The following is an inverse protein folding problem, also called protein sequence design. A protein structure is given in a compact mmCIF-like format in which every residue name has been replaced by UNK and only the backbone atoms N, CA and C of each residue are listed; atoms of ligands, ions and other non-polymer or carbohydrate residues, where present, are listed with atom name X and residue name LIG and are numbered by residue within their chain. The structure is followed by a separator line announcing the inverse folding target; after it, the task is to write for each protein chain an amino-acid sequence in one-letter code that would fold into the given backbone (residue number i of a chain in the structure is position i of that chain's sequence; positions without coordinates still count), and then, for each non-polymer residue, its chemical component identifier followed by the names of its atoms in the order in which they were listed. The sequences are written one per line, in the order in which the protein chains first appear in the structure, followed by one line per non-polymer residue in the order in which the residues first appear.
data_IF_755864262643
#
_entry.id   IF_755864262643
#
_cell.length_a   1.000
_cell.length_b   1.000
_cell.length_c   1.000
_cell.angle_alpha   90.00
_cell.angle_beta   90.00
_cell.angle_gamma   90.00
#
_symmetry.space_group_name_H-M   'P 1'
#
loop_
_entity.id
_entity.type
_entity.pdbx_description
1 polymer ?
#
# COMPACT_ATOMS: atom_id res chain seq x y z
N UNK A 1 22.72 -0.09 5.12
CA UNK A 1 22.11 0.84 4.09
C UNK A 1 21.20 1.73 5.20
N UNK A 2 20.76 2.83 4.96
CA UNK A 2 20.07 4.14 5.88
C UNK A 2 18.61 3.69 5.87
N UNK A 3 18.01 3.14 7.29
CA UNK A 3 16.75 2.68 7.24
C UNK A 3 15.60 3.74 7.44
N UNK A 4 14.27 3.60 7.00
CA UNK A 4 13.44 4.45 6.66
C UNK A 4 13.07 5.84 7.93
N UNK A 5 13.33 5.48 8.89
CA UNK A 5 13.28 6.20 10.16
C UNK A 5 14.38 6.83 10.11
N UNK A 6 15.43 6.98 9.89
CA UNK A 6 16.50 7.56 10.02
C UNK A 6 16.14 8.68 8.68
N UNK A 7 16.01 8.34 7.77
CA UNK A 7 15.77 9.59 6.92
C UNK A 7 15.34 10.52 6.88
N UNK A 8 14.33 10.46 8.22
CA UNK A 8 13.71 11.85 8.43
C UNK A 8 14.41 12.77 9.22
N UNK A 9 15.41 12.05 9.95
CA UNK A 9 16.19 12.01 11.14
C UNK A 9 17.51 12.98 10.06
N UNK A 10 17.93 12.27 8.84
CA UNK A 10 18.55 13.58 8.10
C UNK A 10 18.01 14.28 7.31
N UNK A 11 17.26 14.36 6.91
CA UNK A 11 16.92 15.25 6.11
C UNK A 11 16.56 16.43 7.08
N UNK A 12 16.47 16.27 8.41
CA UNK A 12 15.93 17.54 9.31
C UNK A 12 17.64 17.95 9.43
N UNK A 13 18.14 17.12 9.47
CA UNK A 13 19.72 17.92 10.20
C UNK A 13 20.24 18.35 8.46
N UNK A 14 20.20 18.05 7.34
CA UNK A 14 20.60 18.34 6.13
C UNK A 14 19.85 19.93 5.55
N UNK A 15 18.35 19.68 5.54
CA UNK A 15 17.68 20.76 5.00
C UNK A 15 16.65 20.95 6.30
N UNK A 16 16.63 21.59 7.17
CA UNK A 16 15.63 21.66 8.45
C UNK A 16 14.57 22.55 8.06
N UNK A 17 14.49 23.68 7.28
CA UNK A 17 13.56 24.44 6.64
C UNK A 17 12.80 23.99 4.94
N UNK A 18 13.39 23.22 4.40
CA UNK A 18 13.00 22.78 3.24
C UNK A 18 11.54 22.00 3.37
N UNK A 19 10.60 21.74 2.64
CA UNK A 19 9.18 21.56 2.66
C UNK A 19 9.62 19.56 2.51
N UNK A 20 8.97 19.48 3.92
CA UNK A 20 8.88 17.84 4.17
C UNK A 20 7.40 17.10 3.80
N UNK A 21 6.13 17.82 4.24
CA UNK A 21 5.35 17.03 4.51
C UNK A 21 3.99 18.50 4.25
N UNK A 22 3.03 18.67 3.54
CA UNK A 22 2.01 19.20 2.92
C UNK A 22 0.98 18.80 2.94
N UNK A 23 -0.46 19.75 3.73
CA UNK A 23 -1.58 19.29 2.90
C UNK A 23 -2.92 20.40 3.08
N UNK A 24 -3.59 20.43 1.88
CA UNK A 24 -4.12 21.23 1.94
C UNK A 24 -3.20 22.90 2.10
N UNK A 25 -2.53 23.25 1.17
CA UNK A 25 -1.29 24.38 1.61
C UNK A 25 -0.77 24.36 2.97
N UNK A 26 -0.79 23.94 4.50
CA UNK A 26 -0.28 23.97 5.41
C UNK A 26 0.79 23.38 4.84
N UNK A 27 2.24 23.90 5.05
CA UNK A 27 3.37 22.82 4.87
C UNK A 27 4.05 22.90 6.11
N UNK A 28 4.82 21.74 6.52
CA UNK A 28 5.82 21.56 7.29
C UNK A 28 7.31 21.15 6.83
N UNK A 29 8.04 22.06 7.19
CA UNK A 29 9.77 21.64 7.03
C UNK A 29 10.19 20.15 7.92
N UNK A 30 11.18 19.95 7.24
CA UNK A 30 12.00 18.30 7.82
C UNK A 30 12.08 18.67 9.25
N UNK A 31 12.37 19.55 10.20
CA UNK A 31 12.94 20.13 11.21
C UNK A 31 11.51 19.91 12.05
N UNK A 32 10.61 20.47 11.42
CA UNK A 32 9.21 20.20 11.99
C UNK A 32 8.54 19.19 12.43
N UNK A 33 8.71 18.27 11.02
CA UNK A 33 8.06 16.55 10.87
C UNK A 33 9.55 15.82 12.20
N UNK A 34 10.15 16.10 12.07
CA UNK A 34 11.61 15.02 12.89
C UNK A 34 10.83 15.40 14.43
N UNK A 35 10.90 16.55 14.83
CA UNK A 35 10.57 16.98 15.91
C UNK A 35 9.03 16.40 16.28
N UNK A 36 8.17 16.30 15.55
CA UNK A 36 6.64 15.72 15.90
C UNK A 36 7.09 14.03 16.16
N UNK A 37 7.71 13.78 14.82
CA UNK A 37 8.52 12.11 15.44
C UNK A 37 9.07 12.15 16.58
N UNK A 38 9.49 12.72 17.10
CA UNK A 38 10.67 12.59 18.28
C UNK A 38 9.87 12.79 19.35
N UNK A 39 8.87 13.70 19.47
CA UNK A 39 7.59 14.12 20.68
C UNK A 39 6.79 12.43 20.48
N UNK A 40 6.08 12.17 19.15
CA UNK A 40 4.90 10.96 19.27
C UNK A 40 5.89 9.91 19.77
N UNK A 41 7.15 9.52 19.34
CA UNK A 41 7.87 8.48 19.95
C UNK A 41 8.48 8.55 21.43
N UNK A 42 8.33 9.50 21.78
CA UNK A 42 8.63 9.28 23.35
C UNK A 42 7.35 9.39 24.16
N UNK A 43 5.92 10.18 23.50
CA UNK A 43 4.66 9.67 24.38
C UNK A 43 4.70 8.02 23.68
N UNK A 44 4.82 7.18 22.94
CA UNK A 44 4.99 5.49 23.15
C UNK A 44 5.64 5.10 23.82
N UNK A 45 6.67 5.56 23.74
CA UNK A 45 8.09 4.82 24.45
C UNK A 45 7.99 4.99 26.21
N UNK A 46 6.95 5.83 26.65
CA UNK A 46 6.16 6.06 27.79
C UNK A 46 5.07 5.75 28.71
N UNK A 47 4.59 4.58 27.03
CA UNK A 47 3.52 3.67 27.24
C UNK A 47 4.13 2.31 27.03
N UNK A 48 5.76 1.82 27.24
CA UNK A 48 6.50 0.88 27.23
C UNK A 48 5.82 -0.10 25.76
N UNK A 49 5.70 1.20 25.12
CA UNK A 49 5.77 0.70 23.89
C UNK A 49 7.40 0.47 22.95
N UNK A 50 7.92 -0.29 22.80
CA UNK A 50 9.13 -0.55 21.97
C UNK A 50 9.50 -1.26 20.93
N UNK A 51 10.63 -1.88 20.98
CA UNK A 51 10.59 -3.33 20.01
C UNK A 51 10.22 -4.17 19.95
N UNK A 52 9.64 -4.70 18.66
CA UNK A 52 8.97 -5.79 18.53
C UNK A 52 7.20 -5.57 18.80
N UNK A 53 6.74 -4.56 19.73
CA UNK A 53 5.64 -4.18 20.37
C UNK A 53 4.39 -4.38 18.43
N UNK A 54 3.56 -4.71 18.79
CA UNK A 54 3.20 -3.56 17.06
C UNK A 54 1.93 -2.94 17.63
N UNK A 55 1.68 -1.94 16.85
CA UNK A 55 0.84 -0.72 16.65
C UNK A 55 0.12 -0.62 15.97
N UNK A 56 -1.46 -0.74 15.75
CA UNK A 56 -2.70 -0.15 14.31
C UNK A 56 -2.32 1.23 14.70
N UNK A 57 -1.84 1.62 13.40
CA UNK A 57 -2.41 2.89 13.07
C UNK A 57 -4.06 2.53 11.38
N UNK A 58 -4.55 3.50 12.29
CA UNK A 58 -6.11 3.51 11.61
C UNK A 58 -6.15 5.11 11.40
N UNK A 59 -5.37 5.97 10.42
CA UNK A 59 -5.35 7.04 10.50
C UNK A 59 -5.60 7.12 8.79
N UNK A 60 -6.00 8.16 8.27
CA UNK A 60 -6.36 8.21 6.77
C UNK A 60 -4.82 8.97 6.13
N UNK A 61 -4.62 9.25 4.81
CA UNK A 61 -3.32 9.77 4.82
C UNK A 61 -3.64 11.28 4.98
N UNK A 62 -2.13 12.01 5.77
CA UNK A 62 -2.42 12.98 6.95
C UNK A 62 -0.92 13.07 7.22
N UNK A 63 -0.51 14.23 7.32
CA UNK A 63 0.62 14.51 8.29
C UNK A 63 1.30 13.35 9.43
N UNK A 64 -0.42 13.67 10.05
CA UNK A 64 -0.16 12.34 11.74
C UNK A 64 0.12 11.43 11.75
N UNK A 65 -0.46 10.68 9.94
CA UNK A 65 -0.16 8.98 9.76
C UNK A 65 1.43 9.17 9.50
N UNK A 66 1.99 9.82 8.52
CA UNK A 66 3.45 10.02 8.91
C UNK A 66 4.22 10.52 10.14
N UNK A 67 4.11 11.14 10.64
CA UNK A 67 4.51 11.24 12.21
C UNK A 67 3.94 9.91 13.17
N UNK A 68 3.21 9.34 13.32
CA UNK A 68 3.17 8.17 14.08
C UNK A 68 3.55 7.00 13.40
N UNK A 69 3.49 6.88 12.23
CA UNK A 69 4.43 5.50 11.40
C UNK A 69 5.71 5.73 10.94
N UNK A 70 6.61 7.16 11.38
CA UNK A 70 8.30 7.33 11.64
C UNK A 70 8.50 6.87 12.87
N UNK A 71 7.23 7.82 14.11
CA UNK A 71 7.53 7.22 15.74
C UNK A 71 7.44 5.65 15.66
N UNK A 72 6.85 5.06 14.79
CA UNK A 72 6.94 3.61 15.41
C UNK A 72 8.00 2.54 15.05
N UNK A 73 8.48 3.14 13.84
CA UNK A 73 9.58 2.78 13.32
C UNK A 73 10.74 2.73 13.74
N UNK A 74 10.86 4.30 14.63
CA UNK A 74 11.89 4.11 15.06
C UNK A 74 11.85 4.41 16.22
N UNK A 75 11.05 3.59 17.18
CA UNK A 75 11.29 2.32 17.82
C UNK A 75 11.37 0.99 18.51
N UNK A 76 11.78 0.70 16.48
CA UNK A 76 11.94 -0.75 16.20
C UNK A 76 10.57 -0.93 16.88
N UNK A 77 9.36 -0.76 16.97
CA UNK A 77 8.14 -1.36 16.89
C UNK A 77 7.86 -1.52 15.65
N UNK A 78 6.67 -2.59 15.55
CA UNK A 78 5.90 -3.02 14.28
C UNK A 78 4.92 -1.74 14.11
N UNK A 79 4.82 -1.59 12.70
CA UNK A 79 3.48 -1.08 12.33
C UNK A 79 2.79 -1.47 11.70
N UNK A 80 1.19 -1.10 11.83
CA UNK A 80 0.42 -2.36 11.35
C UNK A 80 -1.13 -1.48 10.96
N UNK A 81 -0.84 -0.98 9.80
CA UNK A 81 -1.23 0.06 9.19
C UNK A 81 -3.12 -0.92 8.30
N UNK A 82 -4.06 -0.10 9.19
CA UNK A 82 -4.85 -0.68 8.84
C UNK A 82 -6.32 0.53 8.24
N UNK A 83 -6.59 -0.15 6.98
CA UNK A 83 -7.85 0.75 6.00
C UNK A 83 -9.12 1.43 7.53
N UNK A 84 -8.92 2.74 7.39
CA UNK A 84 -10.34 3.45 8.14
C UNK A 84 -11.49 2.83 7.40
N UNK A 85 -11.78 2.33 6.30
CA UNK A 85 -12.68 1.92 5.95
C UNK A 85 -13.45 1.07 6.21
N UNK A 86 -12.16 -0.62 6.99
CA UNK A 86 -12.82 -1.55 7.12
C UNK A 86 -13.51 -1.24 8.43
N UNK A 87 -15.03 -2.13 8.92
CA UNK A 87 -15.95 -2.54 9.60
C UNK A 87 -14.95 -2.98 11.38
N UNK A 88 -15.63 -3.35 12.12
CA UNK A 88 -15.28 -3.49 13.36
C UNK A 88 -14.89 -5.18 13.53
N UNK A 89 -15.45 -5.52 12.69
CA UNK A 89 -15.08 -7.73 12.24
C UNK A 89 -13.65 -7.41 11.71
N UNK A 90 -13.07 -6.68 10.46
CA UNK A 90 -11.97 -6.77 9.74
C UNK A 90 -10.99 -6.01 11.03
N UNK A 91 -11.20 -4.89 11.35
CA UNK A 91 -10.40 -4.18 12.29
C UNK A 91 -10.00 -5.22 13.31
N UNK A 92 -10.78 -5.66 14.14
CA UNK A 92 -10.52 -6.60 15.48
C UNK A 92 -9.76 -7.48 14.78
N UNK A 93 -10.40 -8.54 13.91
CA UNK A 93 -9.62 -9.58 13.53
C UNK A 93 -8.10 -9.01 12.94
N UNK A 94 -7.87 -7.85 12.52
CA UNK A 94 -6.00 -7.90 12.32
C UNK A 94 -5.68 -7.45 13.16
N UNK A 95 -5.91 -6.43 13.86
CA UNK A 95 -5.54 -6.18 15.39
C UNK A 95 -5.03 -7.12 16.62
N UNK A 96 -6.19 -8.21 16.56
CA UNK A 96 -6.42 -9.86 17.15
C UNK A 96 -4.94 -10.67 16.62
N UNK A 97 -4.94 -10.91 15.12
CA UNK A 97 -4.10 -11.51 14.78
C UNK A 97 -2.34 -10.91 14.94
N UNK A 98 -2.44 -9.62 14.47
CA UNK A 98 -1.23 -8.89 14.73
C UNK A 98 -0.86 -9.02 16.48
N UNK A 99 -1.38 -9.04 17.48
CA UNK A 99 -1.30 -8.88 18.54
C UNK A 99 -1.12 -7.62 19.32
N UNK A 100 -1.87 -6.81 18.74
CA UNK A 100 -1.65 -5.13 18.76
C UNK A 100 -1.46 -4.99 20.38
N UNK A 101 -0.57 -4.09 20.61
CA UNK A 101 -0.64 -3.69 22.04
C UNK A 101 -1.35 -2.17 22.31
N UNK A 102 -0.99 -1.13 20.68
CA UNK A 102 -1.39 0.14 20.81
C UNK A 102 -2.23 0.79 19.56
N UNK A 103 -3.36 1.35 19.88
CA UNK A 103 -4.09 1.19 18.83
C UNK A 103 -4.11 3.25 18.24
N UNK A 104 -3.72 3.46 17.25
CA UNK A 104 -3.72 5.14 16.85
C UNK A 104 -4.87 5.09 15.42
N UNK A 105 -5.75 6.16 16.13
CA UNK A 105 -7.02 6.09 15.52
C UNK A 105 -7.70 7.52 15.15
N UNK A 106 -8.27 7.52 14.33
CA UNK A 106 -8.64 9.09 13.92
C UNK A 106 -10.31 8.89 14.61
N UNK A 107 -10.53 9.73 15.82
CA UNK A 107 -11.52 9.99 16.20
C UNK A 107 -13.21 9.56 15.32
N UNK A 108 -12.98 10.10 13.60
CA UNK A 108 -14.23 10.13 13.00
C UNK A 108 -14.45 8.95 12.70
N UNK A 109 -13.78 7.95 12.89
CA UNK A 109 -13.79 6.18 12.64
C UNK A 109 -13.83 5.72 13.95
N UNK A 110 -13.42 5.93 15.49
CA UNK A 110 -13.66 5.57 16.84
C UNK A 110 -15.31 4.73 17.14
N UNK A 111 -15.98 4.73 16.73
CA UNK A 111 -16.73 3.87 16.61
C UNK A 111 -16.62 2.32 16.49
N UNK A 112 -16.52 1.86 15.08
CA UNK A 112 -15.55 0.61 14.31
C UNK A 112 -14.45 0.24 14.72
N UNK A 113 -13.24 1.39 15.56
CA UNK A 113 -12.35 0.75 15.87
C UNK A 113 -12.30 0.50 17.59
N UNK A 114 -13.16 0.96 18.74
CA UNK A 114 -13.73 0.80 19.39
C UNK A 114 -14.31 -0.97 19.78
N UNK A 115 -15.51 -0.44 18.92
CA UNK A 115 -16.25 -1.96 19.23
C UNK A 115 -15.68 -3.43 18.43
N UNK A 116 -14.09 -2.95 17.90
CA UNK A 116 -13.30 -3.67 17.43
C UNK A 116 -12.13 -3.97 18.56
N UNK A 117 -12.14 -3.56 19.28
CA UNK A 117 -10.83 -3.43 20.34
C UNK A 117 -11.46 -3.75 21.67
N UNK A 118 -12.82 -3.69 21.62
CA UNK A 118 -13.48 -3.93 23.40
C UNK A 118 -12.99 -4.90 24.17
N UNK A 119 -13.16 -5.94 23.50
CA UNK A 119 -12.81 -7.44 24.03
C UNK A 119 -11.62 -7.70 24.11
N UNK A 120 -10.11 -6.96 23.58
CA UNK A 120 -8.91 -7.56 23.52
C UNK A 120 -8.47 -7.19 24.44
N UNK A 121 -7.50 -7.68 25.24
CA UNK A 121 -6.91 -7.43 26.16
C UNK A 121 -5.25 -6.78 25.90
N UNK A 122 -4.98 -7.57 24.89
CA UNK A 122 -3.80 -7.13 24.60
C UNK A 122 -3.43 -5.12 23.78
N UNK A 123 -4.81 -4.78 24.01
CA UNK A 123 -4.55 -3.26 23.39
C UNK A 123 -4.42 -2.78 24.63
N UNK A 124 -3.34 -2.11 25.31
CA UNK A 124 -3.35 -1.31 26.62
C UNK A 124 -3.28 -0.46 26.30
N UNK A 125 -3.01 0.43 24.79
CA UNK A 125 -3.37 2.09 24.71
C UNK A 125 -3.66 2.01 23.42
N UNK A 126 -5.44 2.99 22.93
CA UNK A 126 -5.93 4.03 22.37
C UNK A 126 -5.50 5.76 22.62
N UNK A 127 -5.11 6.15 21.45
CA UNK A 127 -4.69 7.39 21.26
C UNK A 127 -5.54 7.85 19.71
N UNK A 128 -5.74 8.65 20.07
CA UNK A 128 -7.00 9.39 18.87
C UNK A 128 -6.72 10.96 18.58
N UNK A 129 -6.31 10.76 16.97
CA UNK A 129 -6.52 12.19 16.67
C UNK A 129 -7.75 12.84 16.65
N UNK A 130 -7.84 13.95 16.41
CA UNK A 130 -9.52 14.89 16.27
C UNK A 130 -9.96 14.98 17.49
N UNK A 131 -11.16 16.06 17.28
CA UNK A 131 -11.73 16.54 18.22
C UNK A 131 -12.81 16.14 19.58
N UNK A 132 -13.15 14.73 18.92
CA UNK A 132 -13.62 14.13 19.72
C UNK A 132 -13.35 13.11 20.15
N UNK A 133 -12.66 13.25 21.80
CA UNK A 133 -11.85 11.94 21.98
C UNK A 133 -12.41 10.82 22.84
N UNK A 134 -12.49 9.23 22.90
CA UNK A 134 -13.55 8.69 23.20
C UNK A 134 -12.52 8.92 24.96
N UNK A 135 -13.52 8.51 25.55
CA UNK A 135 -13.46 8.27 27.29
C UNK A 135 -12.65 7.33 27.58
N UNK A 136 -11.78 7.55 28.29
CA UNK A 136 -10.57 6.01 28.96
C UNK A 136 -9.65 6.38 27.57
N UNK A 137 -9.61 6.96 26.48
CA UNK A 137 -8.74 7.09 26.09
C UNK A 137 -7.26 8.36 25.40
N UNK A 138 -6.71 8.85 24.64
CA UNK A 138 -5.83 9.66 24.75
C UNK A 138 -5.76 10.59 23.76
N UNK A 139 -5.76 11.97 23.46
CA UNK A 139 -5.33 12.46 22.54
C UNK A 139 -4.06 12.88 21.90
N UNK A 140 -4.04 12.17 20.80
CA UNK A 140 -2.41 11.95 19.89
C UNK A 140 -2.13 14.33 20.06
N UNK A 141 -2.82 14.72 20.13
CA UNK A 141 -2.43 16.39 20.10
C UNK A 141 -1.81 16.96 20.98
N UNK A 142 -2.43 16.24 21.79
CA UNK A 142 -2.26 16.78 23.57
C UNK A 142 -0.49 16.05 23.81
N UNK A 143 -0.63 14.89 23.47
CA UNK A 143 0.71 14.14 23.38
C UNK A 143 1.83 14.89 22.25
N UNK A 144 1.93 15.00 21.33
CA UNK A 144 2.38 16.04 20.40
C UNK A 144 2.92 17.22 21.50
N UNK A 145 2.81 17.76 21.90
CA UNK A 145 2.06 18.71 22.85
C UNK A 145 3.05 18.80 24.14
N UNK A 146 2.96 17.81 24.69
CA UNK A 146 3.25 17.51 26.18
C UNK A 146 4.56 16.18 26.13
N UNK A 147 4.68 15.41 25.48
CA UNK A 147 5.76 14.38 25.28
C UNK A 147 6.99 15.38 25.66
N UNK A 148 8.21 14.81 25.66
CA UNK A 148 9.51 15.09 25.66
C UNK A 148 9.94 14.13 24.51
N UNK A 149 10.77 14.81 23.54
CA UNK A 149 11.31 14.16 22.24
C UNK A 149 12.31 12.89 22.71
N UNK A 150 12.26 11.48 21.93
CA UNK A 150 12.89 10.76 22.38
C UNK A 150 14.15 10.45 20.63
N UNK A 151 15.30 10.37 20.53
CA UNK A 151 15.57 9.71 19.66
C UNK A 151 15.30 8.56 19.36
N UNK A 152 15.56 7.68 18.07
CA UNK A 152 15.15 6.45 17.66
C UNK A 152 16.35 5.55 17.93
N UNK A 153 16.25 4.44 18.65
CA UNK A 153 16.78 3.12 18.94
C UNK A 153 17.78 3.14 18.27
N UNK A 154 18.91 2.70 18.57
CA UNK A 154 20.25 2.65 17.64
C UNK A 154 20.53 1.07 17.54
N UNK A 155 19.48 0.43 18.03
CA UNK A 155 19.90 -1.09 18.16
C UNK A 155 18.85 -1.86 17.33
N UNK A 156 17.84 -0.84 16.30
CA UNK A 156 17.38 -1.45 15.19
C UNK A 156 18.03 -1.85 14.06
N UNK A 157 17.93 -2.95 13.97
CA UNK A 157 18.97 -3.96 12.96
C UNK A 157 17.97 -3.55 11.68
N UNK A 158 18.52 -3.57 10.25
CA UNK A 158 17.43 -4.36 9.05
C UNK A 158 16.60 -5.42 8.85
N UNK A 159 17.19 -6.67 9.92
CA UNK A 159 16.29 -7.73 10.09
C UNK A 159 15.07 -7.51 10.89
N UNK A 160 14.86 -6.25 11.41
CA UNK A 160 13.93 -6.27 12.81
C UNK A 160 12.51 -5.64 11.61
N UNK A 161 11.47 -6.34 11.71
CA UNK A 161 10.39 -6.60 11.36
C UNK A 161 9.62 -4.92 11.36
N UNK A 162 9.44 -4.43 10.96
CA UNK A 162 9.51 -2.87 10.81
C UNK A 162 7.55 -2.68 10.31
N UNK A 163 7.12 -3.47 9.42
CA UNK A 163 5.69 -3.11 8.91
C UNK A 163 4.67 -4.62 8.67
N UNK A 164 3.76 -4.87 9.40
CA UNK A 164 2.81 -5.66 9.47
C UNK A 164 1.56 -5.16 8.20
N UNK A 165 1.74 -5.42 6.78
CA UNK A 165 0.63 -5.30 5.94
C UNK A 165 -0.30 -6.89 6.02
N UNK A 166 -1.62 -6.57 6.18
CA UNK A 166 -2.54 -7.46 5.63
C UNK A 166 -3.48 -7.39 4.32
N UNK A 167 -2.76 -8.04 3.67
CA UNK A 167 -3.56 -8.60 2.10
C UNK A 167 -4.96 -9.36 2.08
N UNK A 168 -5.70 -9.50 1.79
CA UNK A 168 -6.69 -10.38 1.18
C UNK A 168 -6.43 -11.91 0.67
N UNK A 169 -6.40 -13.10 1.74
CA UNK A 169 -5.69 -14.10 0.97
C UNK A 169 -7.10 -14.86 0.35
N UNK A 170 -6.46 -15.82 -0.58
CA UNK A 170 -7.44 -16.80 -1.96
C UNK A 170 -8.03 -17.77 -0.92
N UNK A 171 -7.60 -17.58 0.02
CA UNK A 171 -8.48 -18.50 1.35
C UNK A 171 -9.43 -17.70 2.30
N UNK A 172 -10.18 -16.44 1.84
CA UNK A 172 -10.90 -15.78 2.50
C UNK A 172 -10.53 -15.16 3.58
N UNK A 173 -9.09 -15.78 4.64
CA UNK A 173 -8.52 -14.89 5.63
C UNK A 173 -7.65 -13.76 5.40
N UNK A 174 -7.78 -12.84 5.48
CA UNK A 174 -6.26 -11.94 5.43
C UNK A 174 -5.06 -12.44 5.38
N UNK A 175 -4.10 -12.63 4.91
CA UNK A 175 -2.00 -12.70 5.29
C UNK A 175 -1.74 -11.85 6.14
N UNK A 176 -1.28 -12.37 7.00
CA UNK A 176 0.05 -10.71 7.46
C UNK A 176 1.13 -11.17 6.95
N UNK A 177 1.55 -9.71 6.31
CA UNK A 177 2.92 -10.17 5.55
C UNK A 177 3.95 -9.17 6.60
N UNK A 178 4.90 -10.18 6.76
CA UNK A 178 6.20 -9.53 7.76
C UNK A 178 7.49 -8.85 6.81
N UNK A 179 7.55 -7.60 7.06
CA UNK A 179 8.02 -6.78 6.11
C UNK A 179 9.74 -6.14 7.21
N UNK A 180 10.38 -6.42 6.84
CA UNK A 180 11.82 -5.92 8.08
C UNK A 180 12.02 -4.17 7.38
N UNK A 181 13.20 -3.76 8.14
CA UNK A 181 13.34 -2.76 7.78
C UNK A 181 14.45 -2.58 6.39
N UNK A 182 15.08 -3.68 6.77
CA UNK A 182 16.05 -4.22 5.65
C UNK A 182 15.01 -3.73 4.14
N UNK A 183 14.57 -5.00 3.93
CA UNK A 183 13.37 -5.12 3.21
C UNK A 183 12.57 -3.68 2.25
N UNK A 184 12.43 -3.02 3.03
CA UNK A 184 11.34 -1.62 2.91
C UNK A 184 12.70 -1.10 2.35
N UNK A 185 13.27 -0.35 3.24
CA UNK A 185 14.92 0.28 2.49
C UNK A 185 15.46 0.28 1.09
N UNK A 186 15.92 -1.24 0.77
CA UNK A 186 16.34 -1.87 -0.39
C UNK A 186 15.41 -1.44 -1.56
N UNK A 187 14.23 -1.69 -1.86
CA UNK A 187 13.28 -1.65 -2.01
C UNK A 187 13.00 0.08 -2.72
N UNK A 188 12.57 0.81 -1.45
CA UNK A 188 12.98 1.80 -1.49
C UNK A 188 14.41 3.03 -2.43
N UNK A 189 15.49 2.25 -1.97
CA UNK A 189 16.56 2.91 -2.64
C UNK A 189 16.55 2.48 -3.72
N UNK A 190 16.27 1.14 -4.47
CA UNK A 190 16.76 0.91 -5.67
C UNK A 190 15.60 1.58 -6.87
N UNK A 191 13.85 2.03 -6.02
CA UNK A 191 13.30 2.55 -6.91
C UNK A 191 13.58 3.78 -6.87
N UNK A 192 14.32 4.71 -6.19
CA UNK A 192 14.40 5.69 -5.92
C UNK A 192 15.71 5.98 -7.01
N UNK A 193 16.40 5.69 -6.86
CA UNK A 193 18.06 5.33 -7.83
C UNK A 193 17.40 5.45 -9.26
N UNK A 194 16.38 4.02 -9.50
CA UNK A 194 16.24 3.85 -11.15
C UNK A 194 15.26 5.57 -11.50
N UNK A 195 14.70 6.27 -10.49
CA UNK A 195 13.78 7.14 -10.93
C UNK A 195 14.88 8.28 -10.96
N UNK A 196 15.92 8.39 -10.18
CA UNK A 196 17.08 9.25 -10.10
C UNK A 196 16.12 10.83 -9.37
N UNK A 197 15.60 9.77 -8.15
CA UNK A 197 14.91 11.07 -7.44
C UNK A 197 15.58 11.84 -6.60
N UNK A 198 14.84 13.41 -6.15
CA UNK A 198 16.13 14.42 -5.93
C UNK A 198 15.46 15.25 -4.57
N UNK A 199 16.26 15.27 -3.96
CA UNK A 199 15.64 16.22 -3.08
C UNK A 199 15.18 17.56 -3.00
N UNK A 200 14.94 18.11 -4.34
CA UNK A 200 14.17 18.96 -4.82
C UNK A 200 12.66 18.82 -5.32
N UNK A 201 12.71 17.53 -5.75
CA UNK A 201 11.11 16.74 -6.23
C UNK A 201 10.08 16.49 -5.00
N UNK A 202 8.99 16.87 -5.92
CA UNK A 202 7.85 16.54 -4.97
C UNK A 202 6.34 15.59 -5.47
N UNK A 203 6.47 14.97 -4.55
CA UNK A 203 5.49 14.00 -4.64
C UNK A 203 4.09 13.86 -3.98
N UNK A 204 3.19 13.57 -4.95
CA UNK A 204 1.76 14.01 -4.47
C UNK A 204 1.08 12.35 -4.12
N UNK A 205 0.49 12.46 -3.25
CA UNK A 205 0.19 10.82 -2.49
C UNK A 205 -1.22 11.02 -2.16
N UNK A 206 -2.01 10.04 -3.05
CA UNK A 206 -2.77 10.01 -3.05
C UNK A 206 -3.51 7.80 -3.01
N UNK A 207 -2.47 7.70 -3.33
CA UNK A 207 -2.74 6.17 -2.50
C UNK A 207 -2.37 6.08 -1.15
N UNK A 208 -3.96 5.04 -0.88
CA UNK A 208 -3.07 4.87 0.56
C UNK A 208 -2.37 3.93 1.34
N UNK A 209 -2.04 4.86 2.17
CA UNK A 209 -0.80 4.56 3.13
C UNK A 209 -1.40 3.45 3.90
N UNK A 210 -2.06 2.58 3.71
CA UNK A 210 -2.52 1.57 4.38
C UNK A 210 -2.29 -0.12 3.60
N UNK A 211 -2.03 0.44 1.99
CA UNK A 211 -1.26 -0.46 1.24
C UNK A 211 -0.06 -0.40 0.58
N UNK A 212 0.40 -1.48 0.21
CA UNK A 212 1.77 -1.64 -0.19
C UNK A 212 2.93 -0.33 -0.81
N UNK A 213 1.50 -0.10 -1.81
CA UNK A 213 2.05 0.51 -3.27
C UNK A 213 1.68 2.09 -2.48
N UNK A 214 0.69 2.29 -1.41
CA UNK A 214 0.88 3.80 -0.93
C UNK A 214 2.33 3.97 -0.11
N UNK A 215 2.07 3.30 0.93
CA UNK A 215 3.91 3.20 1.59
C UNK A 215 5.05 3.06 0.57
N UNK A 216 5.12 2.49 0.10
CA UNK A 216 6.79 2.15 -0.59
C UNK A 216 6.75 3.49 -1.63
N UNK A 217 5.86 3.38 -2.70
CA UNK A 217 5.84 4.45 -3.71
C UNK A 217 5.52 5.55 -3.39
N UNK A 218 4.35 6.02 -2.34
CA UNK A 218 3.60 7.75 -2.17
C UNK A 218 4.44 8.24 -1.31
N UNK A 219 4.59 7.45 0.17
CA UNK A 219 5.29 7.61 1.38
C UNK A 219 6.61 7.60 1.44
N UNK A 220 6.99 6.33 1.39
CA UNK A 220 8.82 5.73 1.55
C UNK A 220 9.44 6.90 0.64
N UNK A 221 9.44 6.38 -0.67
CA UNK A 221 9.89 7.13 -1.83
C UNK A 221 10.29 8.67 -1.51
N UNK A 222 9.72 9.30 -1.49
CA UNK A 222 9.87 10.95 -1.51
C UNK A 222 10.64 11.28 0.15
N UNK A 223 10.12 10.62 0.92
CA UNK A 223 10.68 10.73 2.39
C UNK A 223 12.38 10.22 2.27
N UNK A 224 12.18 9.02 1.69
CA UNK A 224 13.68 9.00 1.98
C UNK A 224 14.92 9.45 1.20
N UNK A 225 14.30 9.43 -0.09
CA UNK A 225 15.20 10.69 -0.72
C UNK A 225 14.80 12.27 -0.33
N UNK A 226 14.73 12.85 0.22
CA UNK A 226 14.59 14.04 1.02
C UNK A 226 13.53 14.98 0.31
N UNK A 227 12.76 14.15 -1.04
CA UNK A 227 11.88 14.91 -1.78
C UNK A 227 10.53 15.48 -0.89
N UNK A 228 9.82 16.35 -1.37
CA UNK A 228 8.50 16.83 -0.44
C UNK A 228 7.31 16.13 -0.82
N UNK A 229 6.64 15.86 0.31
CA UNK A 229 5.25 14.77 0.06
C UNK A 229 3.85 15.90 0.21
N UNK A 230 3.30 16.12 -0.71
CA UNK A 230 1.83 17.05 -0.54
C UNK A 230 0.80 15.48 -0.64
N UNK A 231 -0.64 15.59 0.20
CA UNK A 231 -0.81 14.76 0.64
C UNK A 231 -2.47 14.90 0.55
N UNK A 232 -3.03 13.86 -0.25
CA UNK A 232 -4.33 13.85 -0.06
C UNK A 232 -4.83 12.83 0.84
N UNK A 233 -6.00 12.88 1.36
CA UNK A 233 -6.66 11.78 1.93
C UNK A 233 -7.44 11.09 1.31
N UNK A 234 -8.14 11.62 -0.02
CA UNK A 234 -8.97 10.55 -0.77
C UNK A 234 -8.87 11.37 -2.58
N UNK A 235 -8.69 10.35 -3.53
CA UNK A 235 -8.60 10.86 -4.85
C UNK A 235 -9.89 11.15 -5.18
N UNK A 236 -9.89 12.61 -5.90
CA UNK A 236 -10.91 12.81 -6.63
C UNK A 236 -10.25 13.91 -7.92
N UNK A 237 -10.61 12.85 -9.22
CA UNK A 237 -9.59 13.93 -10.13
C UNK A 237 -9.25 15.28 -10.81
N UNK A 238 -10.53 15.91 -9.87
CA UNK A 238 -10.27 17.39 -10.19
C UNK A 238 -9.23 18.48 -9.60
N UNK A 239 -9.66 17.73 -8.17
CA UNK A 239 -8.10 18.42 -7.17
C UNK A 239 -6.94 17.84 -7.27
N UNK A 240 -6.36 16.55 -7.72
CA UNK A 240 -5.20 15.65 -8.26
C UNK A 240 -4.57 16.87 -9.44
N UNK A 241 -5.36 16.82 -10.43
CA UNK A 241 -4.85 17.91 -11.53
C UNK A 241 -4.46 18.93 -11.51
N UNK A 242 -5.31 19.86 -10.68
CA UNK A 242 -5.10 20.98 -9.66
C UNK A 242 -3.65 21.22 -8.86
N UNK A 243 -3.91 20.21 -8.25
CA UNK A 243 -2.72 20.41 -7.52
C UNK A 243 -1.22 19.73 -8.39
N UNK A 244 -1.33 18.79 -9.09
CA UNK A 244 -0.28 18.56 -10.40
C UNK A 244 0.53 20.02 -10.74
N UNK A 245 -0.73 21.03 -11.64
CA UNK A 245 -0.21 22.03 -11.86
C UNK A 245 0.13 23.06 -11.27
N UNK A 246 -0.76 23.25 -9.86
CA UNK A 246 -0.29 24.63 -9.52
C UNK A 246 0.76 24.02 -7.93
N UNK A 247 1.10 23.02 -7.42
CA UNK A 247 1.90 22.62 -6.54
C UNK A 247 3.81 22.22 -6.88
N UNK A 248 3.39 22.90 -8.40
CA UNK A 248 5.30 21.78 -9.16
C UNK A 248 5.30 20.46 -8.45
N UNK A 249 4.20 19.90 -8.46
CA UNK A 249 4.86 18.21 -8.34
C UNK A 249 5.22 17.46 -9.37
N UNK A 250 6.02 16.86 -9.36
CA UNK A 250 7.29 16.50 -10.52
C UNK A 250 7.07 14.57 -10.22
N UNK A 251 6.58 14.20 -9.27
CA UNK A 251 6.23 12.82 -9.10
C UNK A 251 4.99 12.57 -8.32
N UNK A 252 4.25 11.78 -9.24
CA UNK A 252 2.36 10.91 -9.15
C UNK A 252 2.21 9.53 -8.76
N UNK A 253 2.37 8.69 -8.32
CA UNK A 253 1.54 7.15 -8.57
C UNK A 253 -0.18 7.31 -8.01
N UNK A 254 -0.30 6.17 -9.22
CA UNK A 254 -1.52 5.90 -9.16
C UNK A 254 -2.12 4.80 -9.98
N UNK A 255 -3.29 4.55 -9.63
CA UNK A 255 -3.77 3.06 -10.38
C UNK A 255 -4.37 3.53 -11.52
N UNK A 256 -4.63 2.53 -12.38
CA UNK A 256 -5.49 2.59 -13.63
C UNK A 256 -6.41 3.24 -13.35
N UNK A 257 -7.43 3.30 -12.17
CA UNK A 257 -8.79 3.74 -12.19
C UNK A 257 -8.49 5.33 -12.22
N UNK A 258 -7.89 6.02 -11.10
CA UNK A 258 -7.49 7.29 -11.11
C UNK A 258 -6.97 7.80 -12.47
N UNK A 259 -6.05 7.11 -13.13
CA UNK A 259 -5.42 7.63 -14.31
C UNK A 259 -6.80 7.79 -15.25
N UNK A 260 -7.44 7.10 -16.01
CA UNK A 260 -8.71 6.77 -16.43
C UNK A 260 -9.53 7.70 -15.84
N UNK A 261 -10.06 8.16 -14.26
CA UNK A 261 -10.82 9.17 -15.04
C UNK A 261 -10.25 10.63 -14.61
N UNK A 262 -8.39 10.87 -14.82
CA UNK A 262 -8.00 12.23 -14.88
C UNK A 262 -7.85 11.93 -16.67
N UNK A 263 -7.68 11.25 -17.32
CA UNK A 263 -7.62 10.94 -18.72
C UNK A 263 -8.79 11.59 -19.41
N UNK A 264 -9.95 11.71 -18.60
CA UNK A 264 -11.56 11.92 -19.24
C UNK A 264 -12.01 13.25 -18.41
N UNK A 265 -11.19 13.78 -17.76
CA UNK A 265 -11.90 14.61 -16.70
C UNK A 265 -11.31 16.42 -17.30
N UNK A 266 -12.56 17.21 -17.75
CA UNK A 266 -12.55 18.46 -18.58
C UNK A 266 -11.81 19.43 -18.04
N UNK A 267 -10.96 20.02 -17.41
CA UNK A 267 -10.05 20.85 -16.82
C UNK A 267 -8.79 20.19 -17.51
N UNK A 268 -8.35 18.76 -17.68
CA UNK A 268 -7.13 18.44 -17.95
C UNK A 268 -6.61 19.22 -19.13
N UNK A 269 -7.04 19.41 -19.82
CA UNK A 269 -6.69 20.30 -21.20
C UNK A 269 -6.18 21.59 -21.25
N UNK A 270 -6.42 22.25 -20.25
CA UNK A 270 -6.12 23.87 -19.38
C UNK A 270 -5.19 23.72 -18.82
N UNK A 271 -4.35 22.41 -18.16
CA UNK A 271 -3.67 22.97 -17.16
C UNK A 271 -2.05 22.51 -17.92
N UNK A 272 -1.10 22.89 -16.99
CA UNK A 272 0.32 23.05 -17.75
C UNK A 272 0.70 22.08 -16.36
N UNK A 273 1.72 21.03 -16.70
CA UNK A 273 2.31 19.78 -16.01
C UNK A 273 3.88 20.16 -15.93
N UNK A 274 4.53 21.48 -16.48
CA UNK A 274 6.06 21.50 -16.22
C UNK A 274 7.07 20.78 -15.62
N UNK A 275 6.50 20.57 -13.91
CA UNK A 275 7.74 20.50 -13.43
C UNK A 275 7.38 18.28 -13.27
N UNK A 276 6.38 18.05 -13.54
CA UNK A 276 5.80 16.59 -13.74
C UNK A 276 6.71 15.98 -14.42
N UNK A 277 7.93 14.90 -13.66
CA UNK A 277 9.05 14.04 -14.38
C UNK A 277 8.19 12.31 -14.34
N UNK A 278 7.60 12.34 -14.00
CA UNK A 278 6.94 10.70 -13.61
C UNK A 278 5.87 10.62 -12.89
N UNK A 279 5.01 9.74 -14.10
CA UNK A 279 3.50 9.00 -13.92
C UNK A 279 3.87 7.49 -13.25
N UNK A 280 3.46 7.05 -12.30
CA UNK A 280 3.74 5.58 -11.92
C UNK A 280 2.65 5.23 -11.73
N UNK A 281 1.93 3.92 -12.73
CA UNK A 281 0.95 3.24 -12.38
C UNK A 281 1.33 2.17 -12.32
N UNK A 282 0.74 1.53 -10.61
CA UNK A 282 0.72 -0.02 -10.56
C UNK A 282 -0.78 -0.20 -10.01
N UNK A 283 -0.40 -1.38 -8.96
CA UNK A 283 -2.08 -2.22 -8.72
C UNK A 283 -2.34 -2.97 -9.65
N UNK A 284 -2.81 -2.50 -11.14
CA UNK A 284 -3.32 -3.34 -12.21
C UNK A 284 -2.72 -2.90 -13.44
N UNK A 285 -2.80 -3.61 -14.62
CA UNK A 285 -2.37 -3.33 -15.91
C UNK A 285 -3.72 -2.04 -16.56
N UNK A 286 -2.72 -0.78 -16.87
CA UNK A 286 -2.83 0.25 -17.47
C UNK A 286 -3.13 0.00 -18.83
N UNK A 287 -4.83 0.44 -19.29
CA UNK A 287 -4.99 -0.16 -20.60
C UNK A 287 -4.53 1.18 -21.57
N UNK A 288 -3.82 0.69 -22.79
CA UNK A 288 -2.95 1.24 -23.94
C UNK A 288 -3.76 3.09 -24.02
N UNK A 289 -5.07 2.88 -24.31
CA UNK A 289 -5.59 4.02 -25.01
C UNK A 289 -5.52 5.41 -23.13
N UNK A 290 -5.84 4.51 -22.22
CA UNK A 290 -5.46 5.64 -21.14
C UNK A 290 -4.47 6.20 -20.95
N UNK A 291 -3.17 5.13 -21.01
CA UNK A 291 -1.65 5.25 -21.12
C UNK A 291 -1.70 6.65 -22.44
N UNK A 292 -2.22 6.23 -23.61
CA UNK A 292 -2.07 7.63 -24.65
C UNK A 292 -2.29 8.88 -24.69
N UNK A 293 -3.96 9.32 -23.62
CA UNK A 293 -4.49 10.03 -23.66
C UNK A 293 -3.40 11.02 -22.67
N UNK A 294 -2.92 10.05 -21.45
CA UNK A 294 -2.42 11.14 -20.32
C UNK A 294 -1.08 11.58 -20.67
N UNK A 295 -0.44 10.71 -21.68
CA UNK A 295 0.64 10.84 -21.73
C UNK A 295 0.99 12.46 -22.60
N UNK A 296 -0.23 12.03 -24.01
CA UNK A 296 -0.65 13.57 -24.65
C UNK A 296 -0.71 14.78 -24.31
N UNK A 297 -1.94 14.49 -22.82
CA UNK A 297 -2.32 15.80 -22.31
C UNK A 297 -0.45 16.63 -21.07
N UNK A 298 -0.34 15.14 -20.20
CA UNK A 298 0.37 15.82 -19.73
C UNK A 298 1.84 15.88 -19.43
N UNK A 299 2.23 15.69 -21.04
CA UNK A 299 3.64 15.42 -21.71
C UNK A 299 4.99 14.94 -20.98
N UNK A 300 4.00 13.91 -20.21
CA UNK A 300 4.89 12.62 -19.61
C UNK A 300 4.41 11.04 -20.06
N UNK A 301 4.93 10.20 -20.23
CA UNK A 301 4.46 8.89 -20.19
C UNK A 301 4.19 8.58 -19.11
N UNK A 302 3.23 7.41 -18.90
CA UNK A 302 3.22 6.60 -17.80
C UNK A 302 3.47 5.56 -17.94
N UNK A 303 4.81 5.31 -16.84
CA UNK A 303 5.62 4.12 -16.62
C UNK A 303 4.64 2.63 -15.68
N UNK A 304 4.52 1.64 -16.10
CA UNK A 304 3.91 0.97 -15.11
C UNK A 304 4.98 0.20 -14.43
N UNK A 305 5.17 -0.13 -12.80
CA UNK A 305 5.41 -1.00 -12.12
C UNK A 305 4.86 -2.05 -11.63
N UNK A 306 5.48 -2.94 -11.35
CA UNK A 306 4.79 -4.53 -11.22
C UNK A 306 5.67 -4.74 -9.60
N UNK A 307 4.89 -5.82 -8.67
CA UNK A 307 5.15 -5.51 -7.63
C UNK A 307 4.38 -5.86 -6.81
N UNK A 308 4.34 -6.69 -5.50
CA UNK A 308 3.18 -7.10 -4.57
C UNK A 308 3.60 -6.75 -2.92
N UNK A 309 2.55 -7.05 -1.92
CA UNK A 309 3.00 -6.48 -0.60
C UNK A 309 4.34 -7.74 -0.33
N UNK A 310 4.64 -8.76 -0.94
CA UNK A 310 5.61 -9.68 -0.43
C UNK A 310 6.42 -9.33 -0.85
N UNK A 311 6.59 -8.49 -1.74
CA UNK A 311 7.88 -7.66 -2.26
C UNK A 311 8.43 -6.42 -1.99
N UNK A 312 7.61 -5.58 -1.04
CA UNK A 312 8.30 -4.56 -0.36
C UNK A 312 7.38 -3.42 -1.02
N UNK A 313 6.84 -3.87 -2.59
CA UNK A 313 6.27 -2.93 -3.42
C UNK A 313 6.88 -3.01 -4.82
N UNK A 314 6.96 -2.30 -5.37
CA UNK A 314 7.48 -2.33 -6.70
C UNK A 314 8.98 -3.16 -7.05
N UNK A 315 9.02 -4.24 -7.74
CA UNK A 315 9.98 -4.63 -8.42
C UNK A 315 10.36 -4.76 -9.70
N UNK A 316 9.34 -4.79 -10.76
CA UNK A 316 10.04 -4.27 -11.70
C UNK A 316 9.21 -3.19 -12.45
N UNK A 317 9.84 -2.68 -13.34
CA UNK A 317 9.30 -1.35 -13.60
C UNK A 317 9.38 -1.16 -15.54
N UNK A 318 8.70 -0.54 -15.66
CA UNK A 318 9.03 0.29 -17.26
C UNK A 318 9.32 1.23 -17.78
N UNK A 319 10.89 1.27 -17.65
CA UNK A 319 11.41 2.71 -17.97
C UNK A 319 11.00 3.41 -19.68
N UNK A 320 10.77 2.32 -20.47
CA UNK A 320 10.60 3.22 -21.91
C UNK A 320 9.23 2.72 -22.04
N UNK A 321 7.91 3.52 -22.19
CA UNK A 321 6.63 2.96 -21.82
C UNK A 321 6.81 3.25 -23.71
N UNK A 322 5.45 2.21 -24.24
CA UNK A 322 5.64 2.11 -25.86
C UNK A 322 6.82 1.37 -26.80
N UNK A 323 8.15 1.09 -26.31
CA UNK A 323 9.21 0.27 -26.48
C UNK A 323 8.79 -1.62 -26.17
N UNK A 324 8.17 -1.48 -25.35
CA UNK A 324 7.77 -3.11 -25.04
C UNK A 324 6.43 -3.44 -25.45
N UNK A 325 6.23 -4.83 -26.07
CA UNK A 325 5.21 -5.58 -26.06
C UNK A 325 3.66 -4.67 -25.08
N UNK A 326 2.78 -5.37 -25.50
CA UNK A 326 1.58 -4.90 -24.47
C UNK A 326 1.37 -5.49 -23.34
N UNK A 327 1.56 -5.10 -22.48
CA UNK A 327 1.30 -5.53 -20.77
C UNK A 327 2.10 -6.06 -20.21
N UNK A 328 3.85 -5.75 -20.70
CA UNK A 328 5.08 -5.41 -20.24
C UNK A 328 4.85 -4.89 -18.91
N UNK A 329 5.28 -5.01 -17.73
CA UNK A 329 5.64 -4.17 -16.32
C UNK A 329 6.98 -3.33 -16.09
N UNK A 330 8.27 -4.32 -17.83
CA UNK A 330 9.24 -3.86 -17.89
C UNK A 330 10.41 -4.90 -16.57
N UNK A 331 11.51 -4.27 -16.60
CA UNK A 331 12.67 -4.59 -16.28
C UNK A 331 13.00 -4.72 -14.66
N UNK A 332 13.87 -6.38 -13.92
CA UNK A 332 13.72 -5.96 -12.63
C UNK A 332 14.24 -5.22 -11.91
N UNK A 333 14.56 -4.28 -10.88
CA UNK A 333 14.98 -3.32 -10.33
C UNK A 333 16.05 -3.45 -9.39
N UNK A 334 17.14 -2.69 -9.59
CA UNK A 334 18.16 -2.77 -8.56
C UNK A 334 18.55 -4.55 -8.19
N UNK A 335 18.90 -4.68 -7.47
CA UNK A 335 19.39 -6.13 -7.00
C UNK A 335 17.79 -7.40 -6.85
N UNK A 336 17.20 -7.57 -7.49
CA UNK A 336 15.92 -8.09 -7.36
C UNK A 336 16.32 -8.75 -9.09
N UNK A 337 16.06 -10.09 -8.35
CA UNK A 337 15.93 -11.37 -9.52
C UNK A 337 14.85 -11.68 -9.92
N UNK A 338 14.08 -11.88 -11.46
CA UNK A 338 13.11 -12.38 -11.73
C UNK A 338 12.75 -13.28 -12.48
N UNK A 339 12.63 -14.32 -12.20
CA UNK A 339 12.54 -15.42 -13.08
C UNK A 339 11.21 -16.04 -13.25
N UNK A 340 10.68 -17.19 -14.28
CA UNK A 340 9.21 -17.96 -14.22
C UNK A 340 9.67 -19.36 -14.44
N UNK A 341 8.91 -19.97 -12.96
CA UNK A 341 8.84 -21.33 -13.26
C UNK A 341 8.28 -21.96 -13.44
N UNK A 342 8.10 -23.39 -13.94
CA UNK A 342 6.80 -24.14 -14.50
C UNK A 342 5.89 -24.71 -13.28
N UNK A 343 5.29 -26.19 -13.84
CA UNK A 343 4.31 -26.48 -13.00
C UNK A 343 5.34 -27.68 -11.90
N UNK A 344 6.61 -27.91 -12.28
CA UNK A 344 6.65 -28.98 -11.29
C UNK A 344 8.28 -27.81 -10.48
N UNK A 345 7.84 -26.47 -10.00
CA UNK A 345 8.99 -25.78 -9.40
C UNK A 345 10.53 -25.24 -9.99
N UNK A 346 10.66 -25.65 -11.18
CA UNK A 346 11.80 -25.44 -12.02
C UNK A 346 11.68 -24.16 -12.99
N UNK A 347 12.71 -23.75 -13.00
CA UNK A 347 13.09 -22.62 -14.09
C UNK A 347 12.42 -22.80 -15.48
N UNK A 348 11.68 -21.80 -15.64
CA UNK A 348 11.24 -22.46 -17.44
C UNK A 348 12.03 -22.04 -17.98
N UNK A 349 11.71 -22.57 -19.35
CA UNK A 349 12.69 -22.37 -20.56
C UNK A 349 12.57 -20.64 -20.97
N UNK A 350 13.43 -19.56 -21.29
CA UNK A 350 13.24 -19.01 -22.13
C UNK A 350 11.43 -18.90 -22.79
N UNK A 351 10.85 -17.90 -23.01
CA UNK A 351 9.61 -17.32 -23.28
C UNK A 351 8.63 -18.22 -23.07
N UNK A 352 8.85 -19.14 -21.92
CA UNK A 352 7.76 -20.04 -21.74
C UNK A 352 6.31 -19.12 -20.96
N UNK A 353 5.41 -19.34 -20.83
CA UNK A 353 4.96 -19.15 -19.51
C UNK A 353 4.60 -19.79 -18.40
N UNK A 354 4.91 -19.24 -17.16
CA UNK A 354 4.48 -20.08 -16.23
C UNK A 354 4.63 -18.83 -14.73
N UNK A 355 4.53 -19.70 -13.59
CA UNK A 355 4.36 -18.74 -12.40
C UNK A 355 5.78 -18.05 -12.05
N UNK A 356 5.21 -16.51 -11.60
CA UNK A 356 6.50 -15.82 -11.74
C UNK A 356 7.05 -15.69 -10.04
N UNK A 357 8.26 -15.69 -9.90
CA UNK A 357 8.93 -16.16 -8.63
C UNK A 357 10.32 -14.90 -8.83
N UNK A 358 10.55 -14.24 -7.91
CA UNK A 358 11.10 -13.34 -7.37
C UNK A 358 12.05 -13.36 -6.05
N UNK A 359 13.32 -13.17 -6.20
CA UNK A 359 14.31 -13.44 -5.19
C UNK A 359 15.07 -12.11 -5.18
N UNK A 360 15.46 -11.65 -3.98
CA UNK A 360 16.08 -9.85 -3.78
C UNK A 360 16.29 -9.75 -2.45
N UNK A 361 16.75 -8.60 -2.16
CA UNK A 361 16.20 -7.86 -0.66
C UNK A 361 15.41 -7.33 -0.09
N UNK A 362 14.22 -7.10 -0.74
CA UNK A 362 13.15 -6.52 -0.94
C UNK A 362 11.64 -7.77 -0.37
N UNK A 363 12.46 -8.93 -0.72
CA UNK A 363 11.20 -10.18 -0.16
C UNK A 363 10.93 -9.94 1.14
N UNK A 364 9.93 -10.17 1.29
CA UNK A 364 9.33 -10.54 3.20
C UNK A 364 9.70 -11.44 3.82
N UNK A 365 9.37 -11.44 5.41
CA UNK A 365 10.30 -12.16 5.90
C UNK A 365 9.30 -13.75 5.72
N UNK A 366 8.13 -13.52 5.61
CA UNK A 366 7.08 -14.86 5.92
C UNK A 366 5.69 -14.06 5.92
N UNK A 367 4.92 -15.04 5.94
CA UNK A 367 4.03 -14.69 6.45
C UNK A 367 3.40 -15.34 8.22
N UNK A 368 2.90 -14.37 8.92
CA UNK A 368 2.85 -14.05 10.50
C UNK A 368 2.41 -15.43 10.97
N UNK A 369 2.55 -16.17 12.02
CA UNK A 369 2.21 -16.80 12.34
C UNK A 369 1.47 -18.05 11.42
N UNK A 370 2.13 -18.07 10.30
CA UNK A 370 1.80 -19.22 9.14
C UNK A 370 3.26 -19.22 8.40
N UNK A 371 3.98 -20.02 9.26
CA UNK A 371 4.94 -20.70 8.14
C UNK A 371 5.06 -22.23 7.59
N UNK A 372 3.49 -22.75 7.18
CA UNK A 372 3.18 -23.43 6.25
C UNK A 372 3.37 -23.20 5.08
N UNK A 373 2.59 -21.96 5.34
CA UNK A 373 2.10 -21.13 3.77
C UNK A 373 3.71 -20.78 3.45
N UNK A 374 4.26 -19.57 4.16
CA UNK A 374 5.59 -19.67 4.47
C UNK A 374 6.42 -20.25 3.25
N UNK A 375 6.35 -21.55 3.72
CA UNK A 375 7.60 -22.87 3.17
C UNK A 375 6.67 -23.46 1.92
N UNK A 376 5.67 -22.73 1.80
CA UNK A 376 4.99 -23.02 0.18
C UNK A 376 5.44 -22.43 -0.85
N UNK A 377 5.69 -20.90 -0.90
CA UNK A 377 5.73 -20.23 -1.46
C UNK A 377 7.16 -20.11 -1.24
N UNK A 378 8.43 -19.67 -0.36
CA UNK A 378 9.42 -19.71 -0.45
C UNK A 378 10.34 -20.83 -0.37
N UNK A 379 11.05 -21.10 -1.83
CA UNK A 379 11.97 -22.17 -1.98
C UNK A 379 13.22 -22.29 -1.44
N UNK A 380 14.18 -22.85 -1.09
CA UNK A 380 15.34 -23.47 -0.81
C UNK A 380 16.28 -21.94 -0.80
N UNK A 381 15.96 -22.11 -2.14
CA UNK A 381 16.63 -20.92 -3.06
C UNK A 381 16.99 -19.47 -2.61
N UNK A 382 15.83 -19.45 -1.87
CA UNK A 382 15.41 -18.01 -1.37
C UNK A 382 14.64 -17.12 -2.77
N UNK A 383 14.16 -18.33 -3.19
CA UNK A 383 12.72 -17.38 -4.77
C UNK A 383 11.50 -17.40 -3.73
N UNK A 384 10.83 -16.16 -3.91
CA UNK A 384 9.25 -16.63 -3.36
C UNK A 384 8.39 -16.49 -5.03
N UNK A 385 7.82 -17.49 -4.84
CA UNK A 385 6.64 -17.63 -5.65
C UNK A 385 5.19 -17.05 -5.92
N UNK A 386 5.63 -15.82 -6.24
CA UNK A 386 4.22 -15.37 -6.48
C UNK A 386 2.94 -15.57 -6.89
N UNK A 387 1.39 -15.67 -6.44
CA UNK A 387 0.60 -15.62 -7.62
C UNK A 387 0.38 -15.23 -8.81
N UNK A 388 1.09 -14.83 -9.29
CA UNK A 388 1.21 -14.42 -10.62
C UNK A 388 1.83 -15.01 -11.80
N UNK A 389 1.31 -15.41 -12.38
CA UNK A 389 1.57 -15.77 -13.77
C UNK A 389 2.10 -14.85 -15.13
N UNK A 390 3.17 -15.44 -15.82
CA UNK A 390 3.54 -14.24 -16.37
C UNK A 390 4.66 -14.82 -17.40
N UNK A 391 5.30 -14.59 -18.35
CA UNK A 391 7.06 -14.75 -19.07
C UNK A 391 7.27 -13.66 -18.99
N UNK A 392 8.80 -14.11 -19.53
CA UNK A 392 9.82 -13.42 -19.56
C UNK A 392 10.59 -13.19 -21.43
N UNK A 393 10.29 -11.88 -21.77
CA UNK A 393 10.73 -11.83 -22.75
C UNK A 393 12.48 -11.66 -23.28
N UNK A 394 13.12 -11.77 -24.47
CA UNK A 394 14.11 -11.88 -24.43
C UNK A 394 15.05 -11.23 -24.06
N UNK A 395 14.31 -10.09 -24.09
CA UNK A 395 15.41 -8.91 -23.60
C UNK A 395 14.94 -7.81 -21.75
N UNK A 396 14.41 -9.21 -20.90
CA UNK A 396 14.55 -9.43 -20.09
C UNK A 396 12.99 -9.05 -19.25
N UNK A 397 12.37 -8.26 -19.78
CA UNK A 397 10.54 -7.61 -19.89
C UNK A 397 10.17 -8.74 -19.18
N UNK A 398 9.36 -8.54 -17.69
CA UNK A 398 8.06 -9.52 -17.89
C UNK A 398 7.03 -8.81 -18.16
N UNK A 399 6.42 -9.90 -18.19
CA UNK A 399 4.82 -9.90 -19.16
C UNK A 399 3.94 -10.34 -18.33
N UNK A 400 2.94 -9.74 -17.24
CA UNK A 400 2.16 -10.24 -16.53
C UNK A 400 1.07 -10.77 -17.50
N UNK A 401 0.67 -12.10 -17.43
CA UNK A 401 -0.82 -13.03 -17.71
C UNK A 401 -1.58 -13.27 -17.15
N UNK A 402 -1.50 -13.14 -16.26
CA UNK A 402 -2.78 -13.84 -14.94
C UNK A 402 -2.57 -14.08 -13.21
N UNK A 403 -3.60 -14.34 -12.68
CA UNK A 403 -3.27 -14.85 -11.44
C UNK A 403 -3.29 -15.94 -11.28
N UNK A 404 -2.66 -16.84 -10.57
CA UNK A 404 -3.33 -18.30 -9.88
C UNK A 404 -4.66 -18.34 -8.81
N UNK A 405 -4.91 -17.00 -8.55
CA UNK A 405 -6.39 -16.53 -8.19
C UNK A 405 -7.25 -15.49 -8.68
N UNK A 406 -8.30 -15.95 -9.28
CA UNK A 406 -8.89 -15.01 -9.51
C UNK A 406 -9.08 -14.05 -8.53
N UNK A 407 -8.22 -12.81 -8.71
CA UNK A 407 -9.09 -11.82 -7.31
C UNK A 407 -9.45 -10.45 -8.56
N UNK A 408 -10.60 -9.59 -8.53
CA UNK A 408 -11.33 -9.54 -9.16
C UNK A 408 -10.82 -7.61 -8.76
N UNK A 409 -10.40 -6.91 -9.84
CA UNK A 409 -9.82 -5.35 -9.37
C UNK A 409 -11.24 -4.62 -9.56
N UNK A 410 -12.12 -4.70 -8.64
CA UNK A 410 -12.99 -3.39 -9.37
C UNK A 410 -12.68 -1.99 -8.70
N UNK A 411 -12.27 -1.35 -9.87
CA UNK A 411 -11.87 0.34 -9.35
C UNK A 411 -10.45 0.38 -8.78
N UNK A 412 -9.73 -0.75 -8.67
CA UNK A 412 -8.94 -0.38 -8.12
C UNK A 412 -8.98 -1.69 -6.55
N UNK A 413 -9.54 -1.57 -6.17
CA UNK A 413 -10.15 -2.35 -4.86
C UNK A 413 -10.39 -3.72 -5.31
N UNK A 414 -8.97 -4.57 -4.89
CA UNK A 414 -9.71 -5.87 -4.76
C UNK A 414 -10.42 -6.73 -4.22
N UNK A 415 -11.33 -7.47 -4.65
CA UNK A 415 -12.47 -8.31 -4.07
C UNK A 415 -12.29 -9.25 -4.68
N UNK A 416 -12.11 -10.30 -3.63
CA UNK A 416 -11.71 -11.71 -3.59
C UNK A 416 -13.41 -12.39 -4.05
N UNK A 417 -12.98 -12.90 -4.75
CA UNK A 417 -14.84 -14.28 -5.60
C UNK A 417 -14.65 -14.92 -4.35
N UNK A 418 -14.27 -15.48 -3.59
CA UNK A 418 -14.26 -16.44 -2.11
C UNK A 418 -15.07 -15.60 -0.84
N UNK A 419 -14.40 -14.57 -0.73
CA UNK A 419 -15.46 -13.61 0.51
C UNK A 419 -16.55 -13.22 -0.33
N UNK A 420 -16.83 -12.90 -1.46
CA UNK A 420 -18.32 -12.60 -1.98
C UNK A 420 -19.01 -13.52 -2.24
N UNK A 421 -18.41 -15.29 -2.09
CA UNK A 421 -19.27 -16.43 -2.75
C UNK A 421 -19.49 -16.88 -1.28
N UNK A 422 -18.71 -16.63 0.33
CA UNK A 422 -18.60 -17.19 1.65
C UNK A 422 -20.28 -16.25 2.18
N UNK A 423 -19.69 -15.05 2.11
CA UNK A 423 -21.43 -13.97 2.41
C UNK A 423 -22.31 -14.45 1.54
N UNK A 424 -22.57 -14.87 0.30
CA UNK A 424 -23.89 -14.80 -0.51
C UNK A 424 -24.28 -16.76 -0.01
N UNK A 425 -23.19 -17.59 0.04
CA UNK A 425 -23.81 -18.92 0.66
C UNK A 425 -24.27 -19.04 2.02
N UNK A 426 -24.10 -18.09 3.04
CA UNK A 426 -24.28 -17.66 4.24
C UNK A 426 -25.93 -17.50 3.82
N UNK A 427 -26.78 -16.99 2.95
CA UNK A 427 -27.78 -17.30 2.55
C UNK A 427 -28.93 -18.38 2.44
N UNK A 428 -29.75 -18.54 3.47
CA UNK A 428 -30.71 -20.21 3.06
C UNK A 428 -31.09 -20.47 1.98
N UNK A 429 -31.48 -19.24 0.97
CA UNK A 429 -32.10 -19.82 -0.26
C UNK A 429 -30.82 -20.30 -1.03
N UNK A 430 -29.83 -19.92 -1.02
CA UNK A 430 -28.73 -20.61 -1.91
C UNK A 430 -28.24 -21.93 -1.62
N UNK A 431 -27.76 -22.78 -3.10
CA UNK A 431 -27.28 -24.17 -2.96
C UNK A 431 -26.06 -23.82 -3.55
N UNK A 432 -25.63 -22.98 -4.58
CA UNK A 432 -24.07 -22.98 -4.94
C UNK A 432 -23.71 -21.42 -5.12
N UNK A 433 -22.51 -20.96 -5.23
CA UNK A 433 -22.38 -19.35 -5.72
C UNK A 433 -20.89 -19.50 -6.16
N UNK A 434 -20.75 -19.43 -7.51
CA UNK A 434 -19.45 -19.06 -8.28
C UNK A 434 -19.80 -17.31 -8.53
N UNK A 435 -18.18 -16.93 -8.34
CA UNK A 435 -18.00 -15.02 -8.30
C UNK A 435 -16.85 -15.13 -8.94
N UNK A 436 -16.75 -14.36 -10.42
CA UNK A 436 -15.86 -14.18 -11.56
C UNK A 436 -15.87 -12.73 -11.44
N UNK A 437 -14.96 -12.73 -12.40
CA UNK A 437 -14.51 -11.12 -12.87
C UNK A 437 -15.21 -11.01 -14.37
N UNK A 438 -16.03 -9.58 -14.90
CA UNK A 438 -16.28 -9.26 -15.59
C UNK A 438 -15.76 -7.69 -16.46
N UNK A 439 -15.45 -7.95 -17.13
CA UNK A 439 -14.93 -6.63 -17.82
C UNK A 439 -15.85 -5.61 -17.48
N UNK A 440 -15.73 -4.50 -16.88
CA UNK A 440 -16.29 -3.31 -17.48
C UNK A 440 -15.77 -1.71 -17.79
N UNK A 441 -16.28 -1.05 -18.30
CA UNK A 441 -15.36 0.24 -18.79
C UNK A 441 -15.48 1.42 -17.97
N UNK A 442 -15.94 1.40 -16.91
CA UNK A 442 -15.89 2.39 -16.08
C UNK A 442 -14.51 1.74 -14.54
N UNK A 443 -14.98 0.68 -14.43
CA UNK A 443 -14.12 -0.06 -12.98
C UNK A 443 -12.79 -0.45 -13.39
N UNK A 444 -13.22 -1.09 -14.36
CA UNK A 444 -11.96 -2.03 -15.15
C UNK A 444 -12.61 -3.21 -15.24
N UNK A 445 -13.04 -3.83 -14.10
CA UNK A 445 -13.67 -5.61 -14.04
C UNK A 445 -14.72 -5.13 -13.03
N UNK A 446 -15.98 -5.61 -13.31
CA UNK A 446 -17.11 -6.00 -12.33
C UNK A 446 -17.20 -6.92 -11.64
N UNK A 447 -18.14 -7.32 -10.34
CA UNK A 447 -18.42 -8.36 -10.03
C UNK A 447 -19.44 -9.24 -10.53
N UNK A 448 -19.82 -10.61 -11.06
CA UNK A 448 -20.53 -11.38 -11.52
C UNK A 448 -20.47 -12.32 -10.85
N UNK A 449 -22.05 -12.61 -9.88
CA UNK A 449 -22.41 -13.89 -9.32
C UNK A 449 -22.87 -14.48 -10.12
N UNK A 450 -22.97 -15.85 -10.52
CA UNK A 450 -23.77 -17.35 -10.39
C UNK A 450 -24.28 -17.69 -9.59
N UNK A 451 -25.27 -17.90 -9.03
CA UNK A 451 -26.10 -18.29 -7.98
C UNK A 451 -27.14 -19.30 -8.66
N UNK A 452 -27.03 -20.14 -7.98
CA UNK A 452 -28.11 -21.92 -7.69
C UNK A 452 -28.66 -22.02 -6.57
N UNK A 453 -30.38 -21.62 -6.46
CA UNK A 453 -30.92 -21.39 -5.27
C UNK A 453 -31.27 -23.03 -5.24
N UNK A 454 -31.86 -23.10 -3.91
CA UNK A 454 -32.22 -24.30 -3.71
C UNK A 454 -33.40 -24.52 -4.03
N UNK A 455 -33.91 -26.25 -4.05
CA UNK A 455 -35.20 -26.53 -4.35
C UNK A 455 -36.52 -26.20 -4.15
N UNK A 456 -37.29 -25.02 -5.12
CA UNK A 456 -38.70 -24.15 -4.41
C UNK A 456 -37.88 -23.07 -3.61
N UNK A 457 -36.93 -23.19 -3.43
CA UNK A 457 -36.39 -21.46 -2.84
C UNK A 457 -36.48 -20.06 -3.84
N UNK A 458 -36.56 -18.80 -3.46
CA UNK A 458 -36.88 -17.82 -4.72
C UNK A 458 -36.42 -16.63 -3.68
N UNK A 459 -35.45 -16.05 -4.35
CA UNK A 459 -34.89 -14.82 -3.94
C UNK A 459 -34.19 -13.89 -4.94
N UNK A 460 -34.41 -12.26 -5.13
CA UNK A 460 -34.46 -11.66 -6.31
C UNK A 460 -32.93 -11.50 -6.61
N UNK A 461 -32.09 -11.19 -7.46
CA UNK A 461 -30.64 -10.34 -7.89
C UNK A 461 -30.21 -9.19 -6.58
N UNK A 462 -32.13 -8.41 -6.59
CA UNK A 462 -31.48 -6.85 -5.87
C UNK A 462 -31.54 -7.21 -4.52
N UNK A 463 -32.10 -8.67 -3.91
CA UNK A 463 -31.73 -8.87 -2.33
C UNK A 463 -30.55 -9.24 -2.02
N UNK A 464 -29.91 -10.05 -3.16
CA UNK A 464 -28.70 -10.76 -3.03
C UNK A 464 -28.00 -9.87 -3.29
N UNK A 465 -27.93 -8.71 -3.52
CA UNK A 465 -26.90 -7.49 -3.47
C UNK A 465 -26.79 -6.64 -2.49
N UNK A 466 -28.16 -6.29 -2.00
CA UNK A 466 -28.26 -5.66 -0.82
C UNK A 466 -27.56 -6.06 0.48
N UNK A 467 -27.90 -8.05 0.17
CA UNK A 467 -27.42 -8.83 1.68
C UNK A 467 -25.76 -8.74 1.53
N UNK A 468 -24.75 -8.74 0.20
CA UNK A 468 -23.67 -8.50 0.40
C UNK A 468 -22.64 -7.10 0.52
N UNK A 469 -23.84 -6.06 0.37
CA UNK A 469 -23.32 -4.86 0.68
C UNK A 469 -23.13 -4.87 2.48
#
# INVERSE_FOLDING_TARGET
MQLLHQAIENWAVERPHAPAVSRNQQRHGWLEMNEAVCRFRGALAARDIGKGDHVAILLPNCPHFVIAYYAVLGLGAVAVPINIQHKSREIGWQVESAEVKAVIGWSKFRAEAEKAVAHLESVSHRVYLGDEIPEGTESMTELLGTSQPLVSDPSIQESDIAVLLYTAGTSGKPRGIELSHGNLAAQTFELGKLLRIRSEDSMLAVLPFTGIMGLSTALHLPMYHGAALSIHSRFHAGDVLDTLAEEKISLFAGNPFMYALMATFPSADKLSFDNLRHLICCESKLSPETARIITAKMKVPVCEGYGATETSGIIAYNVFPGLTEDGSVGQPIGNTEITIFDDHDRIALPGATGRVAVRGPSVMQGYRHRPDRTAQVMLKDGWLLTDDIGVMDGDSNLIVTGHLGDVIHKGGFPVHPREVEEVIEGLPHVDKVAVISMPDSVYGEEIKAFVVLKEGASISPSEIIEYVK
#
